data_IF_088048068374
#
_entry.id   IF_088048068374
#
_cell.length_a   1.000
_cell.length_b   1.000
_cell.length_c   1.000
_cell.angle_alpha   90.00
_cell.angle_beta   90.00
_cell.angle_gamma   90.00
#
_symmetry.space_group_name_H-M   'P 1'
#
loop_
_entity.id
_entity.type
_entity.pdbx_description
1 polymer ?
#
# COMPACT_ATOMS: atom_id res chain seq x y z
N UNK A 1 -5.48 42.05 -32.90
CA UNK A 1 -5.42 41.97 -31.34
C UNK A 1 -3.87 41.27 -31.12
N UNK A 2 -2.51 41.96 -30.66
CA UNK A 2 -1.30 41.80 -30.94
C UNK A 2 -1.09 41.24 -29.52
N UNK A 3 0.02 40.39 -29.29
CA UNK A 3 0.78 39.75 -28.25
C UNK A 3 -0.62 39.49 -26.99
N UNK A 4 0.14 38.22 -26.08
CA UNK A 4 1.53 38.67 -25.85
C UNK A 4 1.58 36.70 -25.45
N UNK A 5 3.49 36.27 -26.09
CA UNK A 5 4.02 35.40 -25.44
C UNK A 5 4.54 35.77 -23.83
N UNK A 6 4.44 35.11 -23.21
CA UNK A 6 5.06 35.02 -21.49
C UNK A 6 5.84 34.12 -21.48
N UNK A 7 7.10 34.24 -21.90
CA UNK A 7 8.70 33.15 -21.54
C UNK A 7 8.56 33.62 -20.04
N UNK A 8 8.82 32.42 -19.42
CA UNK A 8 9.47 32.10 -17.61
C UNK A 8 10.91 31.30 -17.55
N UNK A 9 11.65 32.05 -17.09
CA UNK A 9 13.35 31.50 -17.23
C UNK A 9 13.60 30.35 -16.45
N UNK A 10 14.57 29.85 -17.16
CA UNK A 10 15.62 28.46 -16.41
C UNK A 10 15.92 29.20 -15.53
N UNK A 11 16.17 28.65 -14.04
CA UNK A 11 16.79 28.83 -12.67
C UNK A 11 18.11 27.43 -12.46
N UNK A 12 19.26 28.37 -12.61
CA UNK A 12 20.23 27.62 -11.82
C UNK A 12 20.46 26.62 -11.00
N UNK A 13 21.21 25.57 -11.02
CA UNK A 13 22.29 25.03 -10.38
C UNK A 13 21.82 25.01 -8.93
N UNK A 14 22.93 23.75 -8.35
CA UNK A 14 22.75 23.45 -6.98
C UNK A 14 23.27 22.15 -6.10
N UNK A 15 24.52 21.80 -6.48
CA UNK A 15 25.83 21.45 -5.32
C UNK A 15 24.83 19.63 -4.52
N UNK A 16 25.73 19.10 -4.35
CA UNK A 16 26.19 17.49 -4.21
C UNK A 16 25.96 17.96 -2.64
N UNK A 17 25.42 16.57 -1.64
CA UNK A 17 25.72 16.17 -0.27
C UNK A 17 25.92 14.78 0.12
N UNK A 18 26.63 13.61 -0.53
CA UNK A 18 26.56 12.26 0.05
C UNK A 18 27.45 12.64 1.44
N UNK A 19 26.40 12.17 2.42
CA UNK A 19 27.31 11.42 3.69
C UNK A 19 26.35 10.66 4.83
N UNK A 20 26.18 9.56 4.70
CA UNK A 20 25.47 8.94 6.52
C UNK A 20 25.76 7.23 5.86
N UNK A 21 26.69 7.06 6.90
CA UNK A 21 27.13 5.92 6.95
C UNK A 21 27.79 5.99 8.63
N UNK A 22 26.75 5.31 9.40
CA UNK A 22 26.57 5.32 10.40
C UNK A 22 26.34 3.81 11.08
N UNK A 23 27.04 2.63 11.36
CA UNK A 23 26.69 1.22 11.99
C UNK A 23 26.21 0.84 12.45
N UNK A 24 26.03 -0.27 12.62
CA UNK A 24 25.26 -1.24 13.55
C UNK A 24 26.27 -1.54 14.40
N UNK A 25 25.41 -2.06 15.95
CA UNK A 25 27.36 -3.37 16.47
C UNK A 25 25.44 -2.88 18.09
N UNK A 26 24.89 -4.47 18.26
CA UNK A 26 24.61 -4.37 19.21
C UNK A 26 24.02 -5.66 19.46
N UNK A 27 24.85 -6.50 19.76
CA UNK A 27 24.57 -8.28 19.83
C UNK A 27 23.70 -8.50 20.67
N UNK A 28 23.10 -9.92 19.77
CA UNK A 28 22.23 -11.01 20.30
C UNK A 28 23.24 -12.26 21.14
N UNK A 29 23.21 -12.53 22.87
CA UNK A 29 23.55 -13.64 22.87
C UNK A 29 22.22 -14.10 23.24
N UNK A 30 21.92 -15.40 23.38
CA UNK A 30 20.60 -16.10 23.68
C UNK A 30 20.74 -17.21 25.25
N UNK A 31 20.10 -17.27 26.40
CA UNK A 31 20.45 -18.15 27.35
C UNK A 31 18.92 -18.36 27.72
N UNK A 32 18.62 -19.79 26.69
CA UNK A 32 17.60 -20.80 27.17
C UNK A 32 17.81 -21.67 28.53
N UNK A 33 17.09 -21.72 29.40
CA UNK A 33 16.98 -23.05 30.20
C UNK A 33 16.22 -22.54 31.34
N UNK A 34 15.00 -22.98 31.92
CA UNK A 34 14.32 -24.30 32.33
C UNK A 34 14.78 -24.45 33.62
N UNK A 35 13.81 -24.73 34.57
CA UNK A 35 14.09 -25.17 35.96
C UNK A 35 12.88 -25.22 36.37
N UNK A 36 12.03 -26.04 36.31
CA UNK A 36 11.24 -25.97 37.76
C UNK A 36 11.27 -26.62 38.78
N UNK A 37 10.81 -26.17 39.72
CA UNK A 37 10.46 -27.27 40.81
C UNK A 37 9.47 -26.45 42.21
N UNK A 38 8.71 -27.02 42.60
CA UNK A 38 7.52 -26.60 43.34
C UNK A 38 8.11 -26.81 45.02
N UNK A 39 7.15 -26.03 45.72
CA UNK A 39 6.78 -26.17 47.11
C UNK A 39 5.62 -24.79 47.41
N UNK A 40 4.94 -25.63 48.19
CA UNK A 40 3.42 -24.80 48.47
C UNK A 40 3.35 -24.75 50.07
N UNK A 41 2.95 -23.60 50.35
CA UNK A 41 2.83 -22.81 51.60
C UNK A 41 2.29 -21.29 51.57
N UNK A 42 1.52 -21.26 52.85
CA UNK A 42 0.08 -20.61 52.34
C UNK A 42 -0.18 -19.12 51.86
N UNK A 43 -1.86 -19.32 51.48
CA UNK A 43 -2.18 -18.16 50.97
C UNK A 43 -2.72 -16.94 52.02
N UNK A 44 -2.02 -15.90 51.50
CA UNK A 44 -2.38 -14.53 52.16
C UNK A 44 -3.57 -14.11 51.12
N UNK A 45 -4.81 -13.65 51.49
CA UNK A 45 -5.96 -13.09 51.01
C UNK A 45 -5.55 -11.94 50.60
N UNK A 46 -4.66 -11.48 49.34
CA UNK A 46 -5.22 -10.47 48.67
C UNK A 46 -6.10 -10.14 48.07
N UNK A 47 -6.81 -9.46 48.94
CA UNK A 47 -8.19 -8.11 47.58
C UNK A 47 -7.54 -7.97 46.35
N UNK A 48 -7.68 -8.49 45.47
CA UNK A 48 -7.49 -7.81 43.96
C UNK A 48 -8.04 -6.82 44.16
N UNK A 49 -7.99 -5.84 44.08
CA UNK A 49 -8.28 -4.29 43.45
C UNK A 49 -8.74 -4.84 42.13
N UNK A 50 -10.27 -4.19 41.98
CA UNK A 50 -11.17 -4.63 40.78
C UNK A 50 -9.79 -3.78 39.26
N UNK A 51 -9.58 -4.29 38.09
CA UNK A 51 -8.86 -3.81 37.92
C UNK A 51 -9.75 -2.45 36.64
N UNK A 52 -9.33 -1.33 37.14
CA UNK A 52 -9.62 -0.12 36.07
C UNK A 52 -9.86 -0.74 34.68
N UNK A 53 -10.90 -0.28 34.78
CA UNK A 53 -11.72 -0.66 33.02
C UNK A 53 -10.37 -0.95 31.94
N UNK A 54 -10.30 -1.74 31.09
CA UNK A 54 -10.07 -1.73 29.88
C UNK A 54 -10.21 -0.67 29.08
N UNK A 55 -9.96 0.38 28.81
CA UNK A 55 -9.49 1.50 28.58
C UNK A 55 -10.01 1.07 26.67
N UNK A 56 -11.03 1.66 26.50
CA UNK A 56 -11.88 0.92 25.00
C UNK A 56 -10.73 0.48 23.80
N UNK A 57 -10.79 -0.73 23.57
CA UNK A 57 -10.46 -1.20 22.03
C UNK A 57 -11.78 -0.69 21.49
N UNK A 58 -11.14 0.84 20.86
CA UNK A 58 -12.31 1.35 19.49
C UNK A 58 -12.45 0.14 18.71
N UNK A 59 -13.82 0.34 18.14
CA UNK A 59 -14.46 -1.23 17.44
C UNK A 59 -13.66 -0.95 16.17
N UNK A 60 -13.36 -1.68 15.55
CA UNK A 60 -12.41 -1.97 14.16
C UNK A 60 -13.28 -1.53 13.45
N UNK A 61 -13.41 -0.05 12.42
CA UNK A 61 -14.01 0.06 11.39
C UNK A 61 -14.82 -1.10 10.46
N UNK A 62 -16.17 -1.14 10.57
CA UNK A 62 -17.19 -2.25 9.90
C UNK A 62 -17.03 -1.85 8.82
N UNK A 63 -16.62 -1.21 7.86
CA UNK A 63 -16.73 -0.32 6.52
C UNK A 63 -15.29 -0.91 5.92
N UNK A 64 -14.20 -1.34 6.37
CA UNK A 64 -13.07 -1.98 5.81
C UNK A 64 -13.57 -3.05 4.51
N UNK A 65 -13.15 -2.56 3.57
CA UNK A 65 -13.48 -3.76 2.29
C UNK A 65 -11.85 -3.94 1.49
N UNK A 66 -11.63 -5.28 0.86
CA UNK A 66 -10.75 -6.33 0.92
C UNK A 66 -10.02 -5.31 -0.20
N UNK A 67 -10.55 -4.32 -0.57
CA UNK A 67 -9.88 -3.35 -1.69
C UNK A 67 -8.87 -2.21 -1.35
N UNK A 68 -9.16 -1.92 0.28
CA UNK A 68 -8.26 -0.95 1.07
C UNK A 68 -6.65 -1.41 0.96
N UNK A 69 -6.43 -2.77 0.98
CA UNK A 69 -5.01 -3.73 1.36
C UNK A 69 -4.36 -2.86 -0.06
N UNK A 70 -4.88 -2.86 -0.92
CA UNK A 70 -4.52 -2.23 -2.44
C UNK A 70 -3.69 -0.58 -2.93
N UNK A 71 -4.38 -0.05 -1.46
CA UNK A 71 -4.31 1.41 -1.82
C UNK A 71 -2.17 2.10 -1.29
N UNK A 72 -2.06 2.38 -2.37
CA UNK A 72 -1.10 3.15 -2.81
C UNK A 72 -0.42 2.56 -4.38
N UNK A 73 1.25 3.09 -4.36
CA UNK A 73 1.67 2.34 -5.86
C UNK A 73 1.87 1.27 -6.24
N UNK A 74 1.53 0.55 -6.97
CA UNK A 74 1.70 -0.58 -7.62
C UNK A 74 3.27 -0.47 -8.97
N UNK A 75 3.59 -1.68 -8.92
CA UNK A 75 5.06 -0.88 -10.00
C UNK A 75 4.62 -1.80 -11.20
N UNK A 76 4.47 -1.27 -12.40
CA UNK A 76 4.58 -1.90 -13.72
C UNK A 76 6.37 -1.44 -14.14
N UNK A 77 6.52 -2.46 -15.69
CA UNK A 77 7.77 -2.32 -16.30
C UNK A 77 8.05 -0.94 -16.77
N UNK A 78 8.92 -0.42 -16.64
CA UNK A 78 9.82 0.84 -17.19
C UNK A 78 8.86 2.18 -16.85
N UNK A 79 8.54 2.32 -15.59
CA UNK A 79 8.21 3.42 -14.97
C UNK A 79 6.28 3.46 -14.80
N UNK A 80 6.16 2.26 -15.51
CA UNK A 80 4.58 2.27 -15.49
C UNK A 80 4.32 2.04 -13.98
N UNK A 81 2.74 2.65 -13.75
CA UNK A 81 2.28 2.44 -12.17
C UNK A 81 0.97 2.53 -12.23
N UNK A 82 0.16 1.46 -11.15
CA UNK A 82 -1.37 2.07 -10.83
C UNK A 82 -1.14 2.21 -8.90
N UNK A 83 -1.81 3.76 -9.46
CA UNK A 83 -1.20 4.34 -7.81
C UNK A 83 -2.96 4.78 -7.22
N UNK A 84 -3.22 3.88 -5.88
CA UNK A 84 -4.99 3.57 -5.59
C UNK A 84 -4.97 4.21 -4.07
N UNK A 85 -5.47 5.71 -4.38
CA UNK A 85 -5.52 6.45 -2.99
C UNK A 85 -6.80 6.03 -2.58
N UNK A 86 -7.53 6.36 -1.00
CA UNK A 86 -8.88 7.00 -0.91
C UNK A 86 -9.43 7.69 -1.61
N UNK A 87 -10.95 7.29 -2.21
CA UNK A 87 -11.22 8.60 -2.79
C UNK A 87 -11.57 9.73 -1.93
N UNK A 88 -11.42 11.01 -2.81
CA UNK A 88 -11.80 12.58 -1.58
C UNK A 88 -12.50 12.55 -1.37
N UNK A 89 -13.80 12.28 -1.93
CA UNK A 89 -15.47 11.84 -1.28
C UNK A 89 -15.84 11.42 -0.15
N UNK A 90 -14.32 10.20 0.28
CA UNK A 90 -14.83 10.16 2.09
C UNK A 90 -15.31 8.82 1.76
N UNK A 91 -16.40 8.05 0.70
CA UNK A 91 -17.05 7.14 0.67
C UNK A 91 -16.11 5.61 0.55
N UNK A 92 -16.60 4.51 1.70
CA UNK A 92 -16.20 3.43 2.19
C UNK A 92 -15.93 2.63 0.23
N UNK A 93 -15.21 2.20 0.02
CA UNK A 93 -15.16 1.62 -1.02
C UNK A 93 -13.94 2.59 -2.68
N UNK A 94 -14.77 3.98 -2.26
CA UNK A 94 -14.18 4.93 -3.20
C UNK A 94 -12.61 4.85 -3.30
N UNK A 95 -12.20 5.20 -4.61
CA UNK A 95 -11.37 5.23 -4.92
C UNK A 95 -10.66 6.49 -5.99
N UNK A 96 -9.42 6.90 -5.65
CA UNK A 96 -8.67 7.74 -6.89
C UNK A 96 -7.93 6.73 -7.37
N UNK A 97 -7.96 6.93 -8.47
CA UNK A 97 -7.12 5.84 -9.54
C UNK A 97 -5.93 6.60 -10.48
N UNK A 98 -4.91 7.09 -9.95
CA UNK A 98 -4.16 7.39 -10.97
C UNK A 98 -3.13 6.40 -11.74
N UNK A 99 -3.46 6.01 -12.78
CA UNK A 99 -2.77 5.00 -13.52
C UNK A 99 -1.60 5.60 -15.09
N UNK A 100 -0.72 5.37 -14.89
CA UNK A 100 0.58 5.11 -16.19
C UNK A 100 0.80 3.59 -17.00
N UNK A 101 -0.12 3.69 -17.97
CA UNK A 101 -0.31 2.63 -18.67
C UNK A 101 0.31 1.97 -19.67
N UNK A 102 1.03 3.03 -20.27
CA UNK A 102 1.87 3.39 -21.32
C UNK A 102 2.92 4.23 -21.39
N UNK A 103 3.91 4.52 -21.93
CA UNK A 103 5.24 5.30 -21.26
C UNK A 103 4.73 7.12 -21.94
N UNK A 104 3.43 6.74 -22.76
CA UNK A 104 2.91 8.07 -23.02
C UNK A 104 1.63 8.76 -22.78
N UNK A 105 0.83 8.26 -22.03
CA UNK A 105 -0.19 7.74 -21.38
C UNK A 105 -0.07 7.75 -19.83
N UNK A 106 -1.00 8.48 -19.16
CA UNK A 106 -1.19 8.94 -17.43
C UNK A 106 -2.42 9.37 -17.63
N UNK A 107 -3.28 8.60 -16.56
CA UNK A 107 -5.03 9.29 -16.40
C UNK A 107 -5.10 9.59 -15.05
N UNK A 108 -6.30 10.04 -14.46
CA UNK A 108 -7.04 9.65 -12.70
C UNK A 108 -8.31 9.46 -13.18
N UNK A 109 -8.84 8.34 -12.33
CA UNK A 109 -9.90 7.91 -12.61
C UNK A 109 -10.43 7.20 -11.35
N UNK A 110 -12.03 7.43 -11.49
CA UNK A 110 -12.97 6.88 -9.68
C UNK A 110 -13.01 5.80 -10.40
N UNK A 111 -12.93 4.72 -9.46
CA UNK A 111 -12.94 3.50 -9.10
C UNK A 111 -13.95 3.05 -7.53
N UNK A 112 -14.55 2.26 -7.50
CA UNK A 112 -15.44 1.73 -6.96
C UNK A 112 -15.42 0.07 -6.75
N UNK A 113 -14.98 0.09 -5.32
CA UNK A 113 -15.38 -1.58 -4.91
C UNK A 113 -16.27 -2.26 -5.87
N UNK A 114 -15.99 -3.40 -6.25
CA UNK A 114 -17.16 -4.26 -6.07
C UNK A 114 -16.77 -5.77 -5.95
N UNK A 115 -17.05 -6.29 -4.69
CA UNK A 115 -16.65 -7.26 -3.80
C UNK A 115 -14.92 -6.98 -3.68
N UNK A 116 -14.34 -8.28 -4.33
CA UNK A 116 -12.83 -8.10 -3.98
C UNK A 116 -12.03 -7.50 -5.45
N UNK A 117 -12.62 -6.64 -6.03
CA UNK A 117 -12.46 -5.77 -7.55
C UNK A 117 -12.83 -4.48 -6.94
N UNK A 118 -11.92 -3.60 -8.06
CA UNK A 118 -12.12 -2.43 -8.09
C UNK A 118 -12.41 -2.05 -9.92
N UNK A 119 -13.92 -1.90 -9.74
CA UNK A 119 -14.29 -1.25 -11.66
C UNK A 119 -14.09 0.05 -11.12
N UNK A 120 -13.67 0.49 -12.91
CA UNK A 120 -13.09 2.14 -13.34
C UNK A 120 -13.49 2.24 -14.66
N UNK A 121 -14.03 3.41 -15.30
CA UNK A 121 -13.92 3.57 -16.28
C UNK A 121 -12.83 4.13 -17.33
N UNK A 122 -12.48 3.36 -18.15
CA UNK A 122 -11.57 4.58 -19.13
C UNK A 122 -11.64 4.37 -20.37
N UNK A 123 -10.98 5.18 -21.12
CA UNK A 123 -12.10 5.78 -22.51
C UNK A 123 -13.01 5.05 -23.01
N UNK A 124 -13.56 5.56 -21.95
CA UNK A 124 -15.28 4.64 -22.09
C UNK A 124 -15.96 3.11 -22.08
N UNK A 125 -14.28 2.77 -21.84
CA UNK A 125 -14.38 1.23 -21.61
C UNK A 125 -15.24 0.76 -19.50
N UNK A 126 -15.70 -0.01 -19.36
CA UNK A 126 -15.68 -0.53 -18.03
C UNK A 126 -14.38 -1.53 -17.96
N UNK A 127 -13.66 -1.32 -16.67
CA UNK A 127 -12.21 -2.53 -16.59
C UNK A 127 -12.23 -2.16 -15.13
N UNK A 128 -11.28 -3.49 -14.67
CA UNK A 128 -11.71 -3.93 -13.46
C UNK A 128 -10.28 -4.59 -13.20
N UNK A 129 -9.74 -4.07 -12.13
CA UNK A 129 -8.88 -4.10 -11.32
C UNK A 129 -8.95 -5.14 -10.45
N UNK A 130 -8.24 -6.68 -10.08
CA UNK A 130 -8.39 -7.70 -9.49
C UNK A 130 -7.57 -8.13 -9.14
N UNK A 131 -6.88 -9.11 -7.85
CA UNK A 131 -5.81 -9.48 -7.53
C UNK A 131 -5.34 -10.83 -8.61
N UNK A 132 -4.30 -10.70 -8.38
CA UNK A 132 -3.17 -11.94 -9.62
C UNK A 132 -2.05 -12.25 -9.37
N UNK A 133 -1.52 -12.84 -10.10
CA UNK A 133 -0.19 -13.01 -10.07
C UNK A 133 0.56 -12.41 -11.20
N UNK A 134 1.97 -12.21 -11.35
CA UNK A 134 2.89 -11.70 -12.61
C UNK A 134 2.83 -12.25 -13.86
N UNK A 135 2.60 -13.55 -13.72
CA UNK A 135 2.47 -14.33 -14.98
C UNK A 135 1.32 -13.95 -15.77
N UNK A 136 0.45 -12.93 -14.99
CA UNK A 136 -1.32 -13.23 -15.60
C UNK A 136 -0.91 -11.33 -16.31
N UNK A 137 -0.04 -10.92 -15.81
CA UNK A 137 0.35 -9.20 -16.59
C UNK A 137 0.74 -9.27 -18.02
N UNK A 138 0.83 -10.12 -18.55
CA UNK A 138 2.10 -10.23 -19.65
C UNK A 138 4.04 -9.76 -19.73
N UNK A 139 3.57 -9.60 -18.83
CA UNK A 139 5.73 -8.81 -18.52
C UNK A 139 6.02 -9.85 -18.09
N UNK A 140 7.36 -10.41 -18.92
CA UNK A 140 8.33 -11.33 -18.77
C UNK A 140 9.00 -10.90 -17.06
N UNK A 141 9.43 -9.85 -16.80
CA UNK A 141 10.14 -9.65 -15.73
C UNK A 141 9.40 -9.42 -14.38
N UNK A 142 7.79 -9.22 -14.75
CA UNK A 142 6.68 -9.51 -13.58
C UNK A 142 7.05 -11.15 -13.13
N UNK A 143 6.93 -11.92 -14.59
CA UNK A 143 6.62 -13.12 -14.45
C UNK A 143 6.11 -14.18 -13.00
N UNK A 144 7.46 -14.19 -11.97
CA UNK A 144 7.76 -14.62 -10.68
C UNK A 144 6.67 -14.15 -9.88
N UNK A 145 6.16 -12.93 -9.76
CA UNK A 145 5.89 -12.34 -9.12
C UNK A 145 4.02 -12.65 -8.58
N UNK A 146 4.07 -12.69 -7.08
CA UNK A 146 2.78 -13.23 -6.46
C UNK A 146 1.65 -12.16 -6.12
N UNK A 147 2.25 -10.93 -6.32
CA UNK A 147 1.63 -9.79 -5.51
C UNK A 147 1.28 -8.99 -6.31
N UNK A 148 0.34 -9.55 -6.91
CA UNK A 148 -0.12 -7.97 -8.04
C UNK A 148 -1.18 -8.27 -8.60
N UNK A 149 -1.76 -6.77 -8.98
CA UNK A 149 -3.14 -6.48 -9.79
C UNK A 149 -3.17 -6.33 -10.83
N UNK A 150 -4.04 -7.05 -11.56
CA UNK A 150 -4.69 -7.03 -13.21
C UNK A 150 -5.59 -6.31 -13.40
N UNK A 151 -5.18 -5.55 -14.12
CA UNK A 151 -6.22 -4.84 -15.41
C UNK A 151 -6.64 -5.19 -16.34
N UNK A 152 -5.95 -6.09 -16.76
CA UNK A 152 -6.14 -6.27 -18.38
C UNK A 152 -4.99 -7.70 -18.73
N UNK A 153 -5.79 -8.88 -18.49
CA UNK A 153 -4.89 -10.08 -18.75
C UNK A 153 -4.41 -10.12 -20.05
N UNK A 154 -2.96 -10.12 -19.47
CA UNK A 154 -1.64 -10.92 -20.39
C UNK A 154 -1.12 -9.22 -21.10
N UNK A 155 -1.89 -8.29 -20.51
CA UNK A 155 -1.40 -6.79 -21.15
C UNK A 155 -1.10 -5.47 -19.90
N UNK A 156 -1.78 -5.79 -19.29
CA UNK A 156 -1.70 -4.75 -18.08
C UNK A 156 -1.78 -5.37 -16.51
N UNK A 157 -0.42 -5.25 -15.73
CA UNK A 157 -0.69 -5.31 -14.28
C UNK A 157 0.57 -5.28 -14.02
N UNK A 158 0.45 -4.57 -12.46
CA UNK A 158 1.58 -3.85 -11.60
C UNK A 158 1.52 -5.08 -10.71
N UNK A 159 2.49 -4.74 -10.05
CA UNK A 159 2.89 -5.86 -9.02
C UNK A 159 4.00 -5.03 -7.68
N UNK A 160 3.54 -5.67 -6.47
CA UNK A 160 4.28 -5.57 -5.53
C UNK A 160 5.52 -6.45 -5.14
#
# INVERSE_FOLDING_TARGET
>A
MIMRFSSIPQGLAGAALMLLASGCSGGADPDSANGSNQAAAPVPTIENVAEPDAVGAAPAPTDRMATDDWVGRWTGPEGLFLDIQPSPDGKPGHYAIANKDTLDRQGNYDGVADGAMIRFERDGKDLTIRPGTGAETGFKWLAEKENCLIVVAGQEGYCR
#
